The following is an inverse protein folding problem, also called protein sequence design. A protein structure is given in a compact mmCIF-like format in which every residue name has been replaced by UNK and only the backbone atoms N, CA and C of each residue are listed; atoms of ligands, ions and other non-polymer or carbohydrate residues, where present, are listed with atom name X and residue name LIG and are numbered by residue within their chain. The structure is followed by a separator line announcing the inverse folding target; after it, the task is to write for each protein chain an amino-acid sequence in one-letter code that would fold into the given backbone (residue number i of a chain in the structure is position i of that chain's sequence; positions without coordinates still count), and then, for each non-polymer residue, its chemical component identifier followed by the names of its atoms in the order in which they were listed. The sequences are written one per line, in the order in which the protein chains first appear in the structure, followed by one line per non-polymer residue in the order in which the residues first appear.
data_IF_665366505431
#
_entry.id   IF_665366505431
#
_cell.length_a   1.000
_cell.length_b   1.000
_cell.length_c   1.000
_cell.angle_alpha   90.00
_cell.angle_beta   90.00
_cell.angle_gamma   90.00
#
_symmetry.space_group_name_H-M   'P 1'
#
loop_
_entity.id
_entity.type
_entity.pdbx_description
1 polymer ?
#
# COMPACT_ATOMS: atom_id res chain seq x y z
N UNK A 1 6.12 -36.95 7.67
CA UNK A 1 5.69 -35.05 7.44
C UNK A 1 6.10 -34.69 8.87
N UNK A 2 6.77 -33.25 8.59
CA UNK A 2 6.99 -31.94 9.64
C UNK A 2 6.24 -31.39 10.49
N UNK A 3 5.78 -31.97 11.79
CA UNK A 3 5.04 -31.49 12.94
C UNK A 3 5.42 -30.56 13.36
N UNK A 4 4.48 -29.08 12.76
CA UNK A 4 4.99 -27.70 12.90
C UNK A 4 4.70 -27.48 14.25
N UNK A 5 3.53 -27.92 15.18
CA UNK A 5 3.47 -27.58 16.29
C UNK A 5 4.43 -28.26 17.28
N UNK A 6 5.14 -29.34 17.00
CA UNK A 6 5.93 -30.02 18.00
C UNK A 6 7.37 -29.37 17.98
N UNK A 7 7.37 -29.07 17.02
CA UNK A 7 9.00 -28.23 16.37
C UNK A 7 8.64 -27.19 17.12
N UNK A 8 7.38 -25.89 17.59
CA UNK A 8 7.22 -24.63 18.16
C UNK A 8 7.61 -25.14 19.34
N UNK A 9 6.44 -26.53 19.82
CA UNK A 9 6.97 -26.80 21.59
C UNK A 9 8.45 -26.91 21.95
N UNK A 10 8.81 -27.78 21.42
CA UNK A 10 10.16 -28.23 21.40
C UNK A 10 11.18 -26.97 21.48
N UNK A 11 11.15 -26.21 20.56
CA UNK A 11 11.78 -24.68 20.41
C UNK A 11 11.51 -24.00 21.69
N UNK A 12 10.41 -24.15 22.20
CA UNK A 12 9.78 -22.95 23.43
C UNK A 12 10.35 -23.26 24.81
N UNK A 13 10.46 -24.83 24.67
CA UNK A 13 11.02 -25.86 26.42
C UNK A 13 12.54 -25.70 26.07
N UNK A 14 13.05 -25.61 24.62
CA UNK A 14 14.62 -25.47 24.64
C UNK A 14 15.14 -24.44 24.54
N UNK A 15 14.67 -23.54 24.51
CA UNK A 15 14.64 -22.10 23.58
C UNK A 15 16.44 -21.29 24.53
N UNK A 16 16.06 -20.96 25.96
CA UNK A 16 17.48 -21.03 26.17
C UNK A 16 18.72 -21.80 26.60
N UNK A 17 18.65 -22.92 26.25
CA UNK A 17 19.73 -24.17 26.18
C UNK A 17 19.88 -23.46 24.38
N UNK A 18 18.96 -23.55 23.75
CA UNK A 18 19.27 -23.36 22.22
C UNK A 18 20.08 -21.87 22.10
N UNK A 19 19.50 -21.04 22.76
CA UNK A 19 20.30 -19.63 22.62
C UNK A 19 21.63 -19.77 23.08
N UNK A 20 21.67 -20.64 24.36
CA UNK A 20 23.33 -20.79 25.18
C UNK A 20 24.39 -21.49 24.43
N UNK A 21 24.01 -22.27 23.41
CA UNK A 21 24.41 -22.98 22.59
C UNK A 21 24.98 -22.56 21.37
N UNK A 22 23.81 -21.06 20.49
CA UNK A 22 23.99 -20.29 19.55
C UNK A 22 25.19 -19.54 20.16
N UNK A 23 25.40 -19.01 21.59
CA UNK A 23 25.85 -17.92 22.06
C UNK A 23 27.56 -18.34 21.53
N UNK A 24 27.32 -19.40 22.63
CA UNK A 24 28.48 -20.18 22.66
C UNK A 24 29.25 -20.38 21.46
N UNK A 25 28.66 -20.98 20.74
CA UNK A 25 29.17 -21.55 19.24
C UNK A 25 29.94 -19.58 18.90
N UNK A 26 28.75 -19.06 18.34
CA UNK A 26 29.44 -17.62 17.84
C UNK A 26 30.63 -16.91 18.49
N UNK A 27 30.47 -16.89 19.80
CA UNK A 27 31.91 -16.59 20.80
C UNK A 27 33.12 -17.39 19.69
N UNK A 28 32.84 -18.73 19.83
CA UNK A 28 33.91 -19.56 19.39
C UNK A 28 34.08 -19.34 17.99
N UNK A 29 33.41 -18.63 17.36
CA UNK A 29 33.62 -18.33 15.62
C UNK A 29 34.17 -17.18 15.22
N UNK A 30 33.90 -15.66 16.60
CA UNK A 30 33.66 -14.56 16.49
C UNK A 30 35.30 -14.08 16.45
N UNK A 31 36.60 -14.99 17.01
CA UNK A 31 37.84 -15.05 16.76
C UNK A 31 38.36 -15.48 15.30
N UNK A 32 37.32 -15.96 14.68
CA UNK A 32 37.76 -16.39 13.13
C UNK A 32 37.28 -15.52 12.09
N UNK A 33 37.01 -13.90 12.19
CA UNK A 33 36.61 -13.06 11.47
C UNK A 33 34.94 -12.46 10.95
N UNK A 34 34.30 -13.16 11.92
CA UNK A 34 32.65 -12.60 11.64
C UNK A 34 32.07 -13.81 11.86
N UNK A 35 30.33 -13.48 11.93
CA UNK A 35 29.25 -14.61 11.87
C UNK A 35 29.59 -15.52 10.80
N UNK A 36 29.24 -17.06 10.91
CA UNK A 36 29.48 -17.81 9.90
C UNK A 36 29.03 -17.45 8.81
N UNK A 37 27.80 -16.82 8.20
CA UNK A 37 26.93 -16.26 7.51
C UNK A 37 27.92 -14.88 6.80
N UNK A 38 28.74 -14.34 7.12
CA UNK A 38 29.27 -13.53 6.73
C UNK A 38 30.57 -14.08 6.31
N UNK A 39 30.86 -15.42 6.83
CA UNK A 39 32.19 -15.88 6.18
C UNK A 39 31.60 -17.09 5.18
N UNK A 40 30.56 -17.41 4.78
CA UNK A 40 29.82 -17.84 3.68
C UNK A 40 29.89 -17.21 2.59
N UNK A 41 29.28 -16.45 2.73
CA UNK A 41 28.84 -14.81 1.85
C UNK A 41 29.89 -14.39 1.61
N UNK A 42 31.49 -14.45 2.31
CA UNK A 42 32.48 -14.44 1.63
C UNK A 42 33.60 -15.21 1.03
N UNK A 43 32.76 -16.15 1.30
CA UNK A 43 33.18 -17.43 0.35
C UNK A 43 33.08 -17.74 -0.46
N UNK A 44 31.51 -17.61 -1.11
CA UNK A 44 30.97 -17.25 -2.38
C UNK A 44 31.27 -15.94 -3.30
N UNK A 45 31.17 -15.18 -2.33
CA UNK A 45 31.93 -13.65 -3.49
C UNK A 45 33.44 -13.98 -3.92
N UNK A 46 34.41 -14.75 -3.33
CA UNK A 46 35.97 -15.38 -3.45
C UNK A 46 35.62 -16.38 -4.83
N UNK A 47 34.62 -17.03 -4.41
CA UNK A 47 34.79 -17.76 -5.78
C UNK A 47 33.96 -17.14 -7.15
N UNK A 48 33.01 -16.26 -6.53
CA UNK A 48 32.17 -15.68 -7.92
C UNK A 48 32.40 -14.33 -7.33
N UNK A 49 33.44 -13.43 -7.86
CA UNK A 49 33.08 -12.06 -7.37
C UNK A 49 31.80 -10.87 -7.94
N UNK A 50 31.07 -11.29 -9.35
CA UNK A 50 30.52 -10.78 -9.85
C UNK A 50 28.99 -11.44 -9.58
N UNK A 51 28.55 -12.52 -8.08
CA UNK A 51 27.72 -13.84 -7.99
C UNK A 51 26.29 -12.30 -7.48
N UNK A 52 26.81 -11.44 -6.97
CA UNK A 52 25.97 -10.11 -6.40
C UNK A 52 25.39 -9.20 -7.98
N UNK A 53 26.09 -9.28 -8.87
CA UNK A 53 25.43 -8.14 -9.75
C UNK A 53 25.12 -9.31 -10.90
N UNK A 54 25.30 -10.60 -11.24
CA UNK A 54 24.42 -11.27 -12.21
C UNK A 54 23.30 -11.73 -11.39
N UNK A 55 23.01 -11.85 -9.87
CA UNK A 55 21.85 -12.25 -9.87
C UNK A 55 21.00 -10.54 -9.63
N UNK A 56 21.64 -9.70 -9.52
CA UNK A 56 21.11 -8.28 -9.41
C UNK A 56 20.19 -8.31 -10.82
N UNK A 57 21.12 -8.04 -12.17
CA UNK A 57 21.05 -8.43 -12.98
C UNK A 57 19.83 -9.01 -13.78
N UNK A 58 19.87 -10.28 -13.21
CA UNK A 58 18.33 -11.07 -14.12
C UNK A 58 17.29 -10.75 -12.95
N UNK A 59 17.58 -9.94 -12.21
CA UNK A 59 16.28 -9.97 -10.99
C UNK A 59 15.77 -8.37 -10.77
N UNK A 60 16.79 -7.54 -11.51
CA UNK A 60 16.24 -5.97 -11.88
C UNK A 60 15.35 -5.69 -11.30
N UNK A 61 14.49 -6.06 -12.15
CA UNK A 61 12.54 -5.71 -12.67
C UNK A 61 11.98 -5.72 -11.23
N UNK A 62 12.16 -7.29 -10.89
CA UNK A 62 11.38 -7.61 -9.69
C UNK A 62 11.89 -6.82 -8.36
N UNK A 63 13.59 -6.60 -8.06
CA UNK A 63 14.30 -6.19 -6.96
C UNK A 63 13.88 -4.82 -7.31
N UNK A 64 13.25 -3.74 -8.12
CA UNK A 64 12.97 -2.38 -8.43
C UNK A 64 11.27 -2.56 -7.67
N UNK A 65 10.80 -3.27 -8.56
CA UNK A 65 9.13 -3.08 -8.05
C UNK A 65 8.91 -3.57 -6.83
N UNK A 66 9.52 -4.66 -6.18
CA UNK A 66 9.79 -4.69 -4.66
C UNK A 66 9.76 -3.62 -4.05
N UNK A 67 10.60 -2.97 -4.08
CA UNK A 67 11.25 -1.65 -3.34
C UNK A 67 10.38 -0.75 -3.54
N UNK A 68 10.09 -0.66 -4.89
CA UNK A 68 8.86 0.72 -5.30
C UNK A 68 7.91 0.45 -4.53
N UNK A 69 7.07 -0.94 -4.06
CA UNK A 69 6.24 -1.24 -3.49
C UNK A 69 6.48 -1.00 -1.78
N UNK A 70 7.73 -1.27 -1.57
CA UNK A 70 7.90 -1.49 -0.25
C UNK A 70 8.13 0.36 0.35
N UNK A 71 8.34 1.03 -0.42
CA UNK A 71 8.56 2.69 -0.43
C UNK A 71 7.42 3.13 -0.06
N UNK A 72 6.35 2.90 -1.58
CA UNK A 72 4.83 3.26 -1.33
C UNK A 72 3.81 3.04 0.09
N UNK A 73 4.51 1.72 0.05
CA UNK A 73 3.83 1.14 1.98
C UNK A 73 4.60 2.01 3.25
N UNK A 74 5.99 2.03 3.31
CA UNK A 74 6.57 2.72 4.09
C UNK A 74 6.16 4.41 4.35
N UNK A 75 5.74 5.17 3.44
CA UNK A 75 5.70 6.66 3.06
C UNK A 75 3.86 6.82 3.40
N UNK A 76 3.72 5.50 3.12
CA UNK A 76 1.62 5.77 3.29
C UNK A 76 1.53 6.26 1.94
N UNK A 77 2.12 6.18 1.03
CA UNK A 77 1.58 6.18 -0.38
C UNK A 77 0.51 5.36 -0.83
N UNK A 78 -0.21 4.00 -0.26
CA UNK A 78 -0.72 2.81 -0.23
C UNK A 78 -1.95 3.73 -0.55
N UNK A 79 -2.78 3.01 -1.84
CA UNK A 79 -4.51 3.55 -2.06
C UNK A 79 -4.84 3.10 -0.55
N UNK A 80 -5.74 3.83 0.03
CA UNK A 80 -6.64 3.87 0.95
C UNK A 80 -8.14 3.88 0.12
N UNK A 81 -8.59 3.01 0.18
CA UNK A 81 -10.13 2.68 -0.63
C UNK A 81 -11.35 3.70 0.13
N UNK A 82 -11.22 3.76 1.76
CA UNK A 82 -11.95 4.91 2.15
C UNK A 82 -11.30 5.88 3.43
N UNK A 83 -10.70 7.30 3.20
CA UNK A 83 -9.87 7.83 4.33
C UNK A 83 -10.91 7.21 5.52
N UNK A 84 -10.13 7.29 6.84
CA UNK A 84 -10.36 7.14 8.02
C UNK A 84 -11.45 8.34 8.85
N UNK A 85 -11.40 9.32 8.03
CA UNK A 85 -12.18 10.34 8.35
C UNK A 85 -13.80 10.34 7.56
N UNK A 86 -14.28 9.21 6.48
CA UNK A 86 -14.75 9.18 6.36
C UNK A 86 -16.12 7.89 7.05
N UNK A 87 -17.06 7.39 6.82
CA UNK A 87 -18.09 6.03 6.82
C UNK A 87 -18.82 5.92 5.80
N UNK A 88 -19.42 4.74 6.15
CA UNK A 88 -20.47 4.51 5.22
C UNK A 88 -21.87 4.24 5.69
N UNK A 89 -23.18 5.02 5.68
CA UNK A 89 -24.35 4.71 6.54
C UNK A 89 -25.26 4.91 5.66
N UNK A 90 -26.63 4.46 5.93
CA UNK A 90 -27.89 4.82 5.10
C UNK A 90 -27.89 6.20 5.09
N UNK A 91 -28.00 6.40 3.99
CA UNK A 91 -28.46 7.94 3.22
C UNK A 91 -29.97 8.07 3.25
N UNK A 92 -30.38 10.03 3.66
CA UNK A 92 -31.70 10.04 3.15
C UNK A 92 -31.87 10.51 1.61
N UNK A 93 -30.63 10.60 0.94
CA UNK A 93 -30.86 10.58 -0.48
C UNK A 93 -31.24 9.37 -1.28
N UNK A 94 -30.21 8.56 -1.00
CA UNK A 94 -30.57 7.24 -1.77
C UNK A 94 -29.52 5.85 -1.30
N UNK A 95 -30.17 5.23 -0.70
CA UNK A 95 -29.34 3.91 -0.41
C UNK A 95 -28.11 3.94 0.53
N UNK A 96 -26.86 4.01 0.52
CA UNK A 96 -25.96 4.04 1.16
C UNK A 96 -25.15 5.29 0.83
N UNK A 97 -24.73 6.18 1.88
CA UNK A 97 -23.98 7.61 1.48
C UNK A 97 -22.88 7.46 2.04
N UNK A 98 -21.89 8.40 2.06
CA UNK A 98 -20.28 8.65 2.71
C UNK A 98 -20.94 9.91 3.61
N UNK A 99 -20.15 9.51 4.83
CA UNK A 99 -20.58 10.52 5.97
C UNK A 99 -19.70 10.96 6.82
N UNK A 100 -19.12 12.30 7.27
CA UNK A 100 -17.75 12.72 7.33
C UNK A 100 -17.54 12.09 9.35
N UNK A 101 -16.66 11.69 9.59
CA UNK A 101 -16.53 11.30 11.22
C UNK A 101 -15.96 12.38 11.82
N UNK A 102 -15.14 13.56 11.30
CA UNK A 102 -14.77 14.49 11.76
C UNK A 102 -15.18 15.66 11.09
N UNK A 103 -14.97 16.68 11.34
CA UNK A 103 -14.84 18.01 10.57
C UNK A 103 -13.72 18.19 9.73
N UNK A 104 -14.15 18.59 8.91
CA UNK A 104 -13.02 19.10 7.36
C UNK A 104 -13.42 20.13 6.98
N UNK A 105 -12.29 20.49 6.60
CA UNK A 105 -11.84 22.16 5.89
C UNK A 105 -12.23 22.43 3.85
N UNK A 106 -12.61 23.31 3.85
CA UNK A 106 -12.77 23.36 2.01
C UNK A 106 -11.02 22.68 2.37
N UNK A 107 -11.34 22.62 0.58
CA UNK A 107 -10.14 22.18 -0.28
C UNK A 107 -9.82 20.48 0.29
N UNK A 108 -10.38 20.03 1.27
CA UNK A 108 -9.43 18.83 2.04
C UNK A 108 -9.60 17.58 0.66
N UNK A 109 -8.68 17.20 0.47
CA UNK A 109 -8.76 15.98 -0.74
C UNK A 109 -8.88 14.48 0.09
N UNK A 110 -10.18 14.14 -0.49
CA UNK A 110 -10.50 13.15 0.11
C UNK A 110 -9.61 11.79 -0.50
N UNK A 111 -9.01 11.51 -1.80
CA UNK A 111 -8.69 11.20 -2.34
C UNK A 111 -9.35 10.56 -3.70
N UNK A 112 -8.96 9.50 -4.60
CA UNK A 112 -9.36 8.76 -6.00
C UNK A 112 -10.78 8.19 -5.86
N UNK A 113 -11.92 8.95 -6.31
CA UNK A 113 -12.80 8.84 -6.32
C UNK A 113 -12.96 7.43 -7.65
N UNK A 114 -12.52 8.23 -9.01
CA UNK A 114 -12.68 7.38 -10.11
C UNK A 114 -11.69 7.22 -10.81
N UNK A 115 -11.17 6.25 -11.78
CA UNK A 115 -10.16 6.08 -12.13
C UNK A 115 -10.69 5.59 -14.06
N UNK A 116 -10.16 6.18 -14.71
CA UNK A 116 -10.16 5.84 -16.18
C UNK A 116 -9.04 5.38 -17.12
N UNK A 117 -9.34 4.13 -17.44
CA UNK A 117 -8.37 3.41 -17.94
C UNK A 117 -8.81 3.10 -19.83
N UNK A 118 -8.46 3.64 -20.95
CA UNK A 118 -8.56 3.29 -21.71
C UNK A 118 -10.44 4.09 -21.64
N UNK A 119 -11.22 3.30 -22.63
CA UNK A 119 -12.62 3.88 -22.42
C UNK A 119 -13.85 3.33 -21.24
N UNK A 120 -12.93 2.59 -20.43
CA UNK A 120 -13.41 2.06 -19.21
C UNK A 120 -13.10 2.97 -17.42
N UNK A 121 -14.26 2.94 -17.22
CA UNK A 121 -14.34 3.80 -15.70
C UNK A 121 -14.42 3.08 -14.47
N UNK A 122 -13.87 3.24 -13.31
CA UNK A 122 -13.52 2.35 -11.96
C UNK A 122 -14.11 3.05 -11.35
N UNK A 123 -15.37 2.48 -10.28
CA UNK A 123 -15.30 3.67 -9.00
C UNK A 123 -14.53 3.13 -7.92
N UNK A 124 -14.31 3.91 -7.08
CA UNK A 124 -13.62 3.29 -6.02
C UNK A 124 -15.00 3.31 -4.95
N UNK A 125 -14.86 3.12 -3.42
CA UNK A 125 -15.79 3.22 -2.80
C UNK A 125 -15.92 4.46 -2.54
N UNK A 126 -15.45 5.39 -2.67
CA UNK A 126 -15.19 7.55 -2.80
C UNK A 126 -16.54 7.44 -3.67
N UNK A 127 -16.11 7.32 -4.70
CA UNK A 127 -16.67 6.66 -6.00
C UNK A 127 -18.44 6.43 -6.11
N UNK A 128 -18.51 5.10 -5.27
CA UNK A 128 -19.48 4.51 -5.07
C UNK A 128 -20.31 4.32 -4.42
N UNK A 129 -20.18 5.21 -3.04
CA UNK A 129 -21.25 5.58 -2.02
C UNK A 129 -21.50 7.11 -2.65
N UNK A 130 -21.30 8.05 -2.89
CA UNK A 130 -21.22 9.51 -2.88
C UNK A 130 -22.37 9.74 -3.72
N UNK A 131 -23.39 10.17 -2.92
CA UNK A 131 -24.75 10.53 -3.95
C UNK A 131 -24.78 12.35 -4.55
N UNK A 132 -25.84 12.13 -5.30
CA UNK A 132 -25.90 13.57 -5.95
C UNK A 132 -26.60 14.23 -5.32
N UNK A 133 -26.18 15.63 -5.41
CA UNK A 133 -26.62 17.06 -4.84
C UNK A 133 -26.57 17.78 -5.76
N UNK A 134 -27.52 19.31 -6.21
CA UNK A 134 -27.36 20.04 -6.59
C UNK A 134 -26.30 21.14 -6.35
N UNK A 135 -27.01 21.08 -4.86
CA UNK A 135 -25.97 21.95 -3.83
C UNK A 135 -24.98 21.28 -3.35
N UNK A 136 -23.42 20.44 -3.98
CA UNK A 136 -23.04 19.40 -3.56
C UNK A 136 -21.61 19.76 -2.76
N UNK A 137 -21.53 19.94 -1.42
CA UNK A 137 -20.18 19.87 -0.66
C UNK A 137 -18.70 18.98 -1.09
N UNK A 138 -18.96 18.68 -2.13
CA UNK A 138 -17.57 18.24 -2.95
C UNK A 138 -17.68 18.10 -4.48
N UNK A 139 -16.43 18.23 -4.56
CA UNK A 139 -16.04 18.14 -6.41
C UNK A 139 -15.33 17.27 -6.70
N UNK A 140 -15.44 16.93 -7.91
CA UNK A 140 -14.64 15.86 -8.06
C UNK A 140 -13.42 16.68 -9.62
N UNK A 141 -12.07 16.85 -9.26
CA UNK A 141 -10.97 17.18 -9.61
C UNK A 141 -9.96 16.08 -10.92
N UNK A 142 -10.39 15.94 -11.68
CA UNK A 142 -9.67 15.39 -13.00
C UNK A 142 -7.80 15.44 -12.89
N UNK A 143 -7.41 14.50 -13.06
CA UNK A 143 -5.73 14.58 -12.67
C UNK A 143 -5.58 13.36 -13.98
N UNK A 144 -4.67 14.09 -14.93
CA UNK A 144 -4.17 13.35 -16.29
C UNK A 144 -3.03 12.28 -15.37
N UNK A 145 -2.63 11.27 -15.70
CA UNK A 145 -1.20 10.32 -15.01
C UNK A 145 -0.78 10.03 -16.14
N UNK A 146 0.45 9.93 -15.91
CA UNK A 146 1.55 8.91 -16.50
C UNK A 146 2.20 7.78 -15.71
N UNK A 147 1.92 6.63 -15.69
CA UNK A 147 2.81 5.88 -15.08
C UNK A 147 3.21 4.43 -15.86
N UNK A 148 4.30 3.87 -15.39
CA UNK A 148 4.88 3.05 -15.95
C UNK A 148 4.48 1.66 -15.38
N UNK A 149 4.55 0.35 -16.00
CA UNK A 149 4.14 -0.84 -15.41
C UNK A 149 5.54 -1.28 -15.06
N UNK A 150 6.04 -3.02 -14.78
CA UNK A 150 7.29 -3.39 -14.11
C UNK A 150 8.23 -3.46 -15.05
N UNK A 151 7.30 -3.61 -16.59
CA UNK A 151 8.45 -3.86 -17.98
C UNK A 151 8.90 -2.53 -18.35
N UNK A 152 8.67 -1.12 -17.69
CA UNK A 152 8.74 -0.12 -18.34
C UNK A 152 7.63 0.55 -19.33
N UNK A 153 6.56 -0.18 -19.92
CA UNK A 153 5.47 0.48 -20.36
C UNK A 153 5.04 1.43 -19.94
N UNK A 154 4.85 2.73 -20.59
CA UNK A 154 3.82 3.89 -20.08
C UNK A 154 2.53 3.95 -20.48
N UNK A 155 1.93 4.47 -19.38
CA UNK A 155 0.75 4.26 -20.12
C UNK A 155 -0.18 5.26 -19.10
N UNK A 156 -0.90 6.19 -20.43
CA UNK A 156 -2.21 7.11 -19.19
C UNK A 156 -2.80 6.74 -18.87
N UNK A 157 -3.37 7.18 -17.99
CA UNK A 157 -4.69 7.51 -17.32
C UNK A 157 -5.54 8.79 -16.79
N UNK A 158 -6.86 8.32 -16.47
CA UNK A 158 -7.13 10.05 -15.98
C UNK A 158 -8.04 9.50 -14.54
N UNK A 159 -7.93 9.86 -13.39
CA UNK A 159 -8.19 9.89 -12.14
C UNK A 159 -9.07 10.86 -11.36
N UNK A 160 -9.86 10.73 -10.68
CA UNK A 160 -10.86 12.34 -10.31
C UNK A 160 -10.42 11.78 -8.75
N UNK A 161 -9.80 12.78 -8.13
CA UNK A 161 -9.87 13.40 -6.49
C UNK A 161 -11.23 13.94 -6.56
N UNK A 162 -11.99 13.40 -5.38
CA UNK A 162 -12.97 14.02 -4.43
C UNK A 162 -12.63 15.11 -3.44
N UNK A 163 -13.23 16.48 -3.64
CA UNK A 163 -12.18 17.27 -2.55
C UNK A 163 -13.59 18.46 -2.14
N UNK A 164 -13.60 18.66 -0.94
CA UNK A 164 -14.27 19.37 -0.25
C UNK A 164 -14.36 20.54 -1.14
N UNK A 165 -15.58 21.16 -1.32
CA UNK A 165 -15.70 22.55 -1.87
C UNK A 165 -16.40 23.33 -1.08
N UNK A 166 -16.54 23.30 0.22
CA UNK A 166 -17.12 24.52 1.65
C UNK A 166 -16.53 23.21 2.73
N UNK A 167 -16.73 23.80 4.05
CA UNK A 167 -16.05 23.50 5.43
C UNK A 167 -17.68 22.53 5.57
N UNK A 168 -17.08 21.16 5.78
CA UNK A 168 -18.13 19.80 6.18
C UNK A 168 -17.92 19.56 7.74
N UNK A 169 -18.88 19.46 8.01
CA UNK A 169 -19.50 18.88 9.61
C UNK A 169 -18.95 17.82 10.11
N UNK A 170 -18.66 17.37 11.26
CA UNK A 170 -19.10 15.90 11.95
C UNK A 170 -20.49 15.32 11.69
N UNK A 171 -20.81 14.35 10.77
CA UNK A 171 -22.09 13.74 10.55
C UNK A 171 -22.70 14.39 9.43
N UNK A 172 -21.99 15.52 8.57
CA UNK A 172 -22.86 15.31 6.78
C UNK A 172 -22.83 14.39 6.23
N UNK A 173 -23.51 14.54 5.56
CA UNK A 173 -23.06 13.29 3.91
C UNK A 173 -22.56 14.36 3.22
N UNK A 174 -21.81 13.66 2.62
CA UNK A 174 -21.12 14.35 1.35
C UNK A 174 -21.48 13.88 0.03
N UNK A 175 -21.69 14.89 -0.38
CA UNK A 175 -22.67 14.76 -2.06
C UNK A 175 -21.57 15.61 -3.33
N UNK A 176 -21.99 15.18 -4.05
CA UNK A 176 -21.36 15.64 -5.04
C UNK A 176 -22.25 15.55 -6.56
N UNK A 177 -21.97 16.80 -7.73
CA UNK A 177 -22.61 16.57 -8.94
C UNK A 177 -22.38 15.86 -9.43
N UNK A 178 -23.63 14.88 -10.05
CA UNK A 178 -23.29 13.62 -11.14
C UNK A 178 -22.71 14.06 -12.43
N UNK A 179 -21.21 14.11 -13.01
CA UNK A 179 -20.89 14.44 -14.70
C UNK A 179 -20.53 13.31 -15.47
N UNK A 180 -20.62 12.21 -15.15
CA UNK A 180 -20.63 11.20 -16.03
C UNK A 180 -21.52 10.21 -15.94
N UNK A 181 -22.97 10.34 -15.21
CA UNK A 181 -24.50 9.98 -15.51
C UNK A 181 -25.70 10.90 -15.71
N UNK A 182 -26.19 10.56 -16.29
CA UNK A 182 -27.54 11.29 -16.46
C UNK A 182 -28.61 11.19 -15.31
N UNK A 183 -28.83 11.62 -14.40
CA UNK A 183 -29.67 11.28 -13.47
C UNK A 183 -31.18 11.89 -13.47
#
# INVERSE_FOLDING_TARGET
MYDKEKAREYYQKNKAHILQVHQAWAKKNVDQGGSVWRKYGRWSRIRNPNIDKEYYARHREEILYKKKIYYRKKVGLMYKPLPESLTIKQSGINGLGLFAKEGMAQGTNLGMSHLKIGDTIFRTPLGGFINHANEANCVKVELRMIDEDIKGHAYNYKKWNLITSQDVKKGDELTVRYTFYNV
#
